data_IF_516081741435
#
_entry.id   IF_516081741435
#
_cell.length_a   1.000
_cell.length_b   1.000
_cell.length_c   1.000
_cell.angle_alpha   90.00
_cell.angle_beta   90.00
_cell.angle_gamma   90.00
#
_symmetry.space_group_name_H-M   'P 1'
#
loop_
_entity.id
_entity.type
_entity.pdbx_description
1 polymer ?
#
# COMPACT_ATOMS: atom_id res chain seq x y z
N UNK A 1 25.36 2.23 -0.93
CA UNK A 1 24.17 2.33 -2.22
C UNK A 1 24.17 4.01 -1.83
N UNK A 2 24.54 4.65 -3.09
CA UNK A 2 24.28 5.59 -3.43
C UNK A 2 22.57 6.11 -4.34
N UNK A 3 21.68 6.89 -3.39
CA UNK A 3 20.34 7.12 -3.78
C UNK A 3 20.06 8.60 -4.54
N UNK A 4 21.17 8.64 -4.86
CA UNK A 4 20.69 10.44 -5.82
C UNK A 4 20.31 10.41 -6.85
N UNK A 5 20.77 9.20 -7.71
CA UNK A 5 20.50 8.67 -9.07
C UNK A 5 19.14 8.37 -9.27
N UNK A 6 18.89 7.38 -8.62
CA UNK A 6 17.17 7.05 -8.96
C UNK A 6 16.23 8.04 -8.28
N UNK A 7 16.64 8.79 -7.14
CA UNK A 7 15.85 9.76 -7.00
C UNK A 7 15.91 11.03 -7.89
N UNK A 8 16.76 11.15 -8.42
CA UNK A 8 16.63 12.44 -9.42
C UNK A 8 15.93 12.14 -10.39
N UNK A 9 15.93 10.56 -11.56
CA UNK A 9 15.08 9.93 -11.92
C UNK A 9 13.68 9.75 -11.46
N UNK A 10 13.48 9.52 -10.79
CA UNK A 10 12.17 9.28 -10.31
C UNK A 10 11.20 11.11 -10.69
N UNK A 11 12.32 12.01 -10.19
CA UNK A 11 11.68 13.84 -9.83
C UNK A 11 12.01 13.83 -11.50
N UNK A 12 12.50 13.42 -12.55
CA UNK A 12 12.00 13.71 -13.92
C UNK A 12 11.28 13.25 -14.68
N UNK A 13 11.05 12.13 -14.45
CA UNK A 13 10.01 11.01 -14.86
C UNK A 13 8.63 11.75 -14.11
N UNK A 14 8.39 11.83 -13.19
CA UNK A 14 7.65 12.78 -11.98
C UNK A 14 7.12 14.09 -12.90
N UNK A 15 8.03 15.05 -13.29
CA UNK A 15 8.05 16.20 -14.21
C UNK A 15 7.14 15.99 -15.55
N UNK A 16 7.73 15.23 -16.06
CA UNK A 16 7.08 15.06 -17.73
C UNK A 16 6.01 14.51 -17.36
N UNK A 17 5.70 13.57 -16.06
CA UNK A 17 4.31 13.04 -15.63
C UNK A 17 3.07 13.89 -15.88
N UNK A 18 3.99 14.77 -15.18
CA UNK A 18 2.55 16.21 -14.86
C UNK A 18 2.16 17.07 -15.76
N UNK A 19 3.14 16.76 -17.65
CA UNK A 19 2.92 17.71 -18.25
C UNK A 19 1.78 16.90 -19.22
N UNK A 20 1.84 15.59 -19.06
CA UNK A 20 1.45 14.64 -20.14
C UNK A 20 0.24 13.89 -19.20
N UNK A 21 0.29 14.21 -18.08
CA UNK A 21 -1.64 13.21 -17.45
C UNK A 21 -2.60 14.16 -17.54
N UNK A 22 -3.40 14.05 -18.13
CA UNK A 22 -4.83 14.31 -18.00
C UNK A 22 -5.90 13.69 -16.89
N UNK A 23 -5.39 12.60 -16.30
CA UNK A 23 -6.26 11.56 -15.21
C UNK A 23 -5.46 10.74 -14.05
N UNK A 24 -5.83 10.13 -13.54
CA UNK A 24 -4.87 9.14 -12.54
C UNK A 24 -4.64 7.91 -13.41
N UNK A 25 -3.09 8.28 -13.56
CA UNK A 25 -2.27 7.04 -13.82
C UNK A 25 -2.70 5.59 -13.07
N UNK A 26 -2.73 4.18 -13.81
CA UNK A 26 -2.81 3.24 -13.27
C UNK A 26 -1.86 2.03 -13.89
N UNK A 27 -1.70 2.19 -14.95
CA UNK A 27 -0.63 1.33 -15.47
C UNK A 27 -0.46 1.38 -17.01
N UNK A 28 1.08 0.74 -17.22
CA UNK A 28 1.80 1.11 -18.60
C UNK A 28 2.48 0.14 -19.14
N UNK A 29 2.23 -0.14 -20.56
CA UNK A 29 3.04 -1.53 -21.15
C UNK A 29 3.53 -0.85 -22.76
N UNK A 30 3.71 0.62 -22.14
CA UNK A 30 3.55 1.37 -23.67
C UNK A 30 4.08 3.01 -23.23
N UNK A 31 4.15 3.91 -24.33
CA UNK A 31 4.98 5.07 -23.78
C UNK A 31 3.74 6.05 -23.31
N UNK A 32 2.86 5.48 -22.70
CA UNK A 32 1.77 6.11 -21.95
C UNK A 32 0.97 5.72 -20.82
N UNK A 33 0.78 5.95 -20.31
CA UNK A 33 0.13 5.35 -18.99
C UNK A 33 -1.62 5.58 -19.42
N UNK A 34 -2.04 4.60 -19.32
CA UNK A 34 -3.58 4.07 -19.11
C UNK A 34 -4.03 4.77 -17.74
N UNK A 35 -5.13 5.50 -18.05
CA UNK A 35 -5.43 6.48 -16.85
C UNK A 35 -6.99 5.52 -16.43
N UNK A 36 -7.91 5.85 -15.48
CA UNK A 36 -8.67 5.78 -14.74
C UNK A 36 -9.97 6.12 -15.92
N UNK A 37 -10.12 7.86 -16.54
CA UNK A 37 -11.23 8.05 -16.78
C UNK A 37 -12.17 7.23 -17.93
N UNK A 38 -11.38 6.60 -18.64
CA UNK A 38 -11.48 5.27 -19.50
C UNK A 38 -12.74 4.87 -18.97
N UNK A 39 -12.68 4.06 -17.86
CA UNK A 39 -13.24 3.12 -16.98
C UNK A 39 -14.77 4.16 -15.95
N UNK A 40 -14.85 5.70 -16.11
CA UNK A 40 -14.98 5.95 -14.65
C UNK A 40 -16.50 6.07 -13.94
N UNK A 41 -17.27 6.30 -15.35
CA UNK A 41 -18.97 6.28 -14.73
C UNK A 41 -18.59 7.64 -13.66
N UNK A 42 -19.51 7.44 -12.13
CA UNK A 42 -19.29 7.62 -11.07
C UNK A 42 -18.35 7.33 -9.59
N UNK A 43 -17.40 6.28 -10.25
CA UNK A 43 -17.35 5.34 -9.43
C UNK A 43 -15.76 5.28 -8.67
N UNK A 44 -15.05 5.45 -7.87
CA UNK A 44 -13.62 5.56 -7.24
C UNK A 44 -13.11 4.26 -7.29
N UNK A 45 -11.65 4.59 -8.08
CA UNK A 45 -10.51 3.98 -8.56
C UNK A 45 -9.49 3.87 -7.46
N UNK A 46 -9.37 2.46 -6.58
CA UNK A 46 -7.97 2.53 -5.37
C UNK A 46 -7.59 2.95 -5.98
N UNK A 47 -6.60 3.17 -6.94
CA UNK A 47 -5.09 3.71 -7.38
C UNK A 47 -5.16 5.32 -7.20
N UNK A 48 -6.21 5.95 -6.87
CA UNK A 48 -6.01 7.07 -7.24
C UNK A 48 -5.03 8.28 -6.41
N UNK A 49 -4.67 7.56 -5.31
CA UNK A 49 -4.03 8.21 -3.84
C UNK A 49 -2.38 8.31 -4.17
N UNK A 50 -2.06 7.37 -4.95
CA UNK A 50 -0.49 6.81 -5.49
C UNK A 50 -0.05 7.64 -5.87
N UNK A 51 -0.40 8.13 -6.86
CA UNK A 51 -0.14 10.09 -7.91
C UNK A 51 0.28 10.89 -7.09
N UNK A 52 -0.68 11.06 -6.23
CA UNK A 52 -0.70 12.20 -5.53
C UNK A 52 0.71 12.35 -4.08
N UNK A 53 0.61 10.93 -3.82
CA UNK A 53 1.74 10.81 -2.69
C UNK A 53 2.51 10.60 -3.42
N UNK A 54 3.23 10.61 -4.91
CA UNK A 54 4.64 10.42 -5.48
C UNK A 54 4.71 11.88 -5.60
N UNK A 55 3.66 13.08 -6.06
CA UNK A 55 3.71 14.56 -6.31
C UNK A 55 4.23 14.95 -4.64
N UNK A 56 3.79 14.93 -3.51
CA UNK A 56 3.98 14.93 -2.45
C UNK A 56 5.69 14.72 -2.18
N UNK A 57 5.63 13.03 -1.95
CA UNK A 57 7.08 12.87 -2.08
C UNK A 57 8.35 13.26 -2.98
N UNK A 58 8.10 13.45 -4.12
CA UNK A 58 8.59 14.57 -4.83
C UNK A 58 9.15 16.00 -4.69
N UNK A 59 8.13 16.76 -3.77
CA UNK A 59 7.98 17.74 -3.46
C UNK A 59 8.61 17.69 -1.85
N UNK A 60 8.46 17.01 -1.35
CA UNK A 60 9.23 17.12 0.09
C UNK A 60 11.08 16.41 -0.24
N UNK A 61 11.14 15.95 -1.21
CA UNK A 61 12.70 15.79 -1.38
C UNK A 61 13.09 16.84 -2.22
N UNK A 62 12.41 17.33 -2.80
CA UNK A 62 13.88 18.31 -3.84
C UNK A 62 12.86 19.77 -3.61
N UNK A 63 12.30 20.35 -2.96
CA UNK A 63 11.53 21.07 -2.31
C UNK A 63 10.98 22.13 -3.97
N UNK A 64 10.60 21.59 -4.75
CA UNK A 64 10.26 22.33 -5.99
C UNK A 64 8.81 22.59 -6.08
N UNK A 65 8.45 23.97 -5.98
CA UNK A 65 7.21 24.16 -5.80
C UNK A 65 6.35 23.55 -7.12
N UNK A 66 6.73 23.80 -8.03
CA UNK A 66 5.89 22.53 -8.97
C UNK A 66 5.14 21.65 -9.07
N UNK A 67 6.01 20.61 -7.91
CA UNK A 67 5.40 19.64 -7.31
C UNK A 67 4.35 19.18 -6.41
N UNK A 68 4.76 20.77 -5.70
CA UNK A 68 3.72 21.00 -4.65
C UNK A 68 2.32 21.70 -5.08
N UNK A 69 2.15 22.25 -6.19
CA UNK A 69 1.21 23.05 -6.85
C UNK A 69 0.51 21.87 -7.87
N UNK A 70 1.39 21.29 -8.35
CA UNK A 70 0.47 19.75 -8.68
C UNK A 70 -0.03 18.87 -7.66
N UNK A 71 0.96 18.47 -6.83
CA UNK A 71 0.05 17.73 -5.41
C UNK A 71 -1.28 18.41 -4.69
N UNK A 72 -1.33 19.43 -4.86
CA UNK A 72 -2.48 20.09 -4.30
C UNK A 72 -3.88 20.24 -5.55
N UNK A 73 -3.71 20.38 -6.74
CA UNK A 73 -4.57 20.10 -7.90
C UNK A 73 -5.07 18.83 -7.63
N UNK A 74 -4.10 17.65 -7.81
CA UNK A 74 -4.43 16.70 -8.06
C UNK A 74 -5.06 16.18 -6.68
N UNK A 75 -4.30 16.62 -5.89
CA UNK A 75 -5.50 16.54 -4.05
C UNK A 75 -7.17 16.66 -4.43
N UNK A 76 -7.00 18.12 -4.83
CA UNK A 76 -8.64 18.67 -4.63
C UNK A 76 -9.53 17.73 -5.66
N UNK A 77 -8.56 17.28 -6.76
CA UNK A 77 -9.88 15.69 -7.75
C UNK A 77 -10.45 14.71 -6.93
N UNK A 78 -9.58 14.26 -5.94
CA UNK A 78 -10.05 13.46 -4.80
C UNK A 78 -11.05 13.15 -3.94
N UNK A 79 -11.66 15.20 -3.50
CA UNK A 79 -12.03 15.41 -2.46
C UNK A 79 -13.85 14.56 -2.43
N UNK A 80 -14.07 14.83 -3.92
CA UNK A 80 -15.70 14.07 -3.77
C UNK A 80 -15.54 12.28 -3.11
N UNK A 81 -14.11 11.67 -2.80
CA UNK A 81 -14.36 10.81 -2.78
C UNK A 81 -14.67 9.92 -1.12
N UNK A 82 -14.46 11.44 -0.52
CA UNK A 82 -14.62 11.20 0.94
C UNK A 82 -15.70 10.92 1.75
N UNK A 83 -16.96 11.08 0.98
CA UNK A 83 -18.10 10.43 1.17
C UNK A 83 -18.46 8.99 0.80
N UNK A 84 -17.65 8.57 -0.19
CA UNK A 84 -17.83 7.30 -0.74
C UNK A 84 -18.12 6.12 0.06
N UNK A 85 -19.07 4.77 -0.48
CA UNK A 85 -18.89 3.73 0.49
C UNK A 85 -18.66 2.63 -0.52
N UNK A 86 -18.36 2.80 -1.42
CA UNK A 86 -18.44 1.90 -2.67
C UNK A 86 -16.90 0.96 -2.59
N UNK A 87 -16.08 1.67 -2.08
CA UNK A 87 -14.81 0.77 -1.65
C UNK A 87 -14.30 1.15 -0.53
N UNK A 88 -13.31 -0.44 0.00
CA UNK A 88 -12.14 0.11 1.24
C UNK A 88 -11.42 0.60 1.27
N UNK A 89 -10.51 1.21 -0.39
CA UNK A 89 -9.09 1.81 -0.69
C UNK A 89 -9.27 3.31 -0.25
N UNK A 90 -10.15 3.70 1.04
CA UNK A 90 -10.13 5.02 1.15
C UNK A 90 -8.84 5.32 1.83
N UNK A 91 -8.28 4.30 2.67
CA UNK A 91 -6.93 4.71 2.97
C UNK A 91 -5.91 4.42 2.01
N UNK A 92 -5.54 3.79 0.89
CA UNK A 92 -4.90 4.45 -0.07
C UNK A 92 -5.27 5.65 -0.81
N UNK A 93 -6.29 6.12 -0.90
CA UNK A 93 -6.96 7.21 -1.25
C UNK A 93 -6.22 8.35 -0.74
N UNK A 94 -7.07 8.49 0.76
CA UNK A 94 -6.79 9.94 1.43
C UNK A 94 -5.34 9.55 2.31
N UNK A 95 -4.49 8.51 2.81
CA UNK A 95 -3.63 8.47 3.44
C UNK A 95 -2.67 9.15 2.76
N UNK A 96 -2.52 8.47 1.41
CA UNK A 96 -1.23 9.04 0.72
C UNK A 96 -1.36 10.73 -0.51
N UNK A 97 -3.01 10.76 -0.06
CA UNK A 97 -2.83 11.86 -0.37
C UNK A 97 -3.06 13.11 0.45
N UNK A 98 -4.23 13.25 1.03
CA UNK A 98 -4.66 14.51 2.10
C UNK A 98 -4.05 14.11 3.42
N UNK A 99 -3.47 12.86 4.04
CA UNK A 99 -2.70 13.30 5.50
C UNK A 99 -1.59 13.43 4.98
N UNK A 100 -1.00 12.71 3.79
CA UNK A 100 0.50 12.58 3.62
C UNK A 100 0.81 14.38 3.64
N UNK A 101 -0.16 14.98 2.64
CA UNK A 101 -0.01 16.50 2.56
C UNK A 101 -0.51 17.54 3.12
N UNK A 102 -1.17 16.96 4.48
CA UNK A 102 -1.55 17.86 5.34
C UNK A 102 -0.08 17.75 6.15
N UNK A 103 0.60 16.97 6.27
CA UNK A 103 1.95 16.63 7.08
C UNK A 103 2.39 17.07 6.42
N UNK A 104 2.88 17.74 5.30
CA UNK A 104 3.94 18.64 4.23
C UNK A 104 3.39 19.83 4.58
N UNK A 105 2.77 20.11 4.29
CA UNK A 105 1.91 21.51 4.45
C UNK A 105 1.29 22.28 5.68
N UNK A 106 1.11 21.32 6.11
CA UNK A 106 -0.12 21.85 7.85
C UNK A 106 -1.21 22.69 7.05
N UNK A 107 -1.87 22.03 6.47
CA UNK A 107 -3.00 22.70 5.85
C UNK A 107 -4.28 21.80 6.32
N UNK A 108 -4.94 22.69 6.54
CA UNK A 108 -6.21 22.12 7.92
C UNK A 108 -7.39 21.55 7.06
N UNK A 109 -7.52 22.01 5.95
CA UNK A 109 -8.16 21.48 5.01
C UNK A 109 -8.09 20.19 4.50
N UNK A 110 -7.09 19.97 4.14
CA UNK A 110 -6.50 18.04 4.01
C UNK A 110 -7.12 17.35 5.26
N UNK A 111 -6.75 17.48 6.08
CA UNK A 111 -6.92 16.54 7.19
C UNK A 111 -8.52 16.54 7.29
N UNK A 112 -9.19 17.33 7.45
CA UNK A 112 -10.74 17.71 7.52
C UNK A 112 -11.16 16.04 6.60
N UNK A 113 -10.69 16.31 5.35
CA UNK A 113 -11.25 15.08 4.28
C UNK A 113 -10.75 14.16 4.62
N UNK A 114 -9.74 14.05 4.89
CA UNK A 114 -9.41 12.52 5.16
C UNK A 114 -9.48 11.57 6.45
N UNK A 115 -10.62 12.87 7.76
CA UNK A 115 -11.53 12.21 8.73
C UNK A 115 -12.49 12.07 7.61
N UNK A 116 -13.01 13.17 7.05
CA UNK A 116 -14.50 12.27 6.67
C UNK A 116 -14.50 11.08 5.90
N UNK A 117 -12.96 10.90 4.71
CA UNK A 117 -13.02 9.44 4.72
C UNK A 117 -12.99 8.36 5.58
N UNK A 118 -12.60 8.32 6.91
CA UNK A 118 -12.39 7.76 7.53
C UNK A 118 -13.35 7.10 7.97
N UNK A 119 -14.51 8.31 8.24
CA UNK A 119 -15.88 8.15 8.71
C UNK A 119 -16.72 7.14 7.52
N UNK A 120 -16.26 7.59 6.59
CA UNK A 120 -17.18 6.76 5.35
C UNK A 120 -16.24 4.85 5.08
N UNK A 121 -15.36 4.70 5.87
CA UNK A 121 -14.28 3.41 5.62
C UNK A 121 -15.02 2.79 6.81
N UNK A 122 -14.89 3.50 8.14
CA UNK A 122 -15.79 2.55 9.32
C UNK A 122 -17.20 2.30 8.96
N UNK A 123 -18.28 2.51 8.01
CA UNK A 123 -19.29 2.26 8.07
C UNK A 123 -19.17 0.58 7.22
N UNK A 124 -17.68 -0.06 6.99
CA UNK A 124 -17.55 -1.00 6.17
C UNK A 124 -17.74 -2.14 7.27
N UNK A 125 -17.87 -1.64 8.48
CA UNK A 125 -16.88 -2.47 9.35
C UNK A 125 -18.37 -3.60 9.78
N UNK A 126 -17.97 -4.72 9.68
CA UNK A 126 -18.84 -5.49 10.61
C UNK A 126 -18.42 -6.04 11.69
N UNK A 127 -19.36 -5.74 13.32
CA UNK A 127 -18.47 -6.15 14.19
C UNK A 127 -19.19 -7.38 14.40
N UNK A 128 -19.41 -8.22 14.44
CA UNK A 128 -19.88 -9.82 14.33
C UNK A 128 -18.60 -10.31 14.38
N UNK A 129 -18.38 -10.26 13.15
CA UNK A 129 -16.88 -11.19 12.50
C UNK A 129 -15.86 -10.15 13.12
N UNK A 130 -15.91 -8.83 13.22
CA UNK A 130 -14.79 -7.70 13.97
C UNK A 130 -13.97 -7.80 12.37
N UNK A 131 -14.57 -7.45 10.93
CA UNK A 131 -13.77 -7.13 9.94
C UNK A 131 -14.52 -5.96 9.13
N UNK A 132 -13.51 -5.30 8.49
CA UNK A 132 -14.09 -4.51 7.26
C UNK A 132 -14.58 -5.17 6.11
N UNK A 133 -15.55 -4.69 5.39
CA UNK A 133 -15.94 -5.32 4.20
C UNK A 133 -15.28 -4.50 3.06
N UNK A 134 -14.40 -5.59 2.43
CA UNK A 134 -13.08 -5.51 0.99
C UNK A 134 -14.37 -4.67 0.17
N UNK A 135 -15.53 -5.43 -0.65
CA UNK A 135 -15.67 -5.07 -1.83
C UNK A 135 -17.50 -4.91 -2.03
N UNK A 136 -17.83 -4.34 -3.08
CA UNK A 136 -19.76 -4.43 -3.28
C UNK A 136 -19.68 -3.16 -2.34
N UNK A 137 -21.14 -2.88 -2.79
CA UNK A 137 -22.24 -1.96 -1.35
C UNK A 137 -21.87 -2.54 0.25
N UNK A 138 -22.60 -1.39 0.99
CA UNK A 138 -22.72 -1.20 2.33
C UNK A 138 -23.95 -2.40 2.10
N UNK A 139 -25.13 -2.34 1.44
CA UNK A 139 -26.38 -3.07 1.89
C UNK A 139 -26.50 -4.37 0.52
N UNK A 140 -25.42 -4.54 -0.34
CA UNK A 140 -25.18 -5.46 -1.46
C UNK A 140 -25.04 -7.31 -0.94
N UNK A 141 -24.64 -7.68 -1.95
CA UNK A 141 -25.30 -9.51 -1.37
C UNK A 141 -24.17 -9.63 -0.37
N UNK A 142 -25.15 -11.27 0.11
CA UNK A 142 -24.64 -11.40 1.42
C UNK A 142 -23.15 -11.88 1.13
N UNK A 143 -22.52 -12.20 -0.16
CA UNK A 143 -20.77 -12.74 -0.42
C UNK A 143 -20.00 -11.49 -0.37
N UNK A 144 -20.81 -10.66 -0.98
CA UNK A 144 -19.99 -9.23 -0.49
C UNK A 144 -19.59 -8.50 0.51
N UNK A 145 -20.44 -8.26 1.20
CA UNK A 145 -20.63 -8.04 2.73
C UNK A 145 -19.91 -9.21 3.67
N UNK A 146 -19.72 -10.50 3.32
CA UNK A 146 -19.36 -11.12 4.10
C UNK A 146 -17.79 -11.19 3.68
N UNK A 147 -17.23 -11.20 2.85
CA UNK A 147 -15.73 -11.35 2.30
C UNK A 147 -14.55 -9.82 2.93
N UNK A 148 -13.37 -10.13 3.38
CA UNK A 148 -12.06 -9.32 3.68
C UNK A 148 -11.16 -9.61 2.50
N UNK A 149 -10.24 -8.83 2.24
CA UNK A 149 -8.63 -8.95 1.60
C UNK A 149 -8.02 -8.55 2.61
N UNK A 150 -6.57 -9.16 2.10
CA UNK A 150 -5.51 -8.65 2.91
C UNK A 150 -4.67 -7.22 2.75
N UNK A 151 -5.13 -6.39 1.40
CA UNK A 151 -4.94 -5.11 1.28
C UNK A 151 -5.72 -4.26 2.31
N UNK A 152 -6.70 -4.31 2.62
CA UNK A 152 -7.48 -4.15 3.92
C UNK A 152 -6.45 -3.38 5.11
N UNK A 153 -5.03 -4.44 5.26
CA UNK A 153 -4.17 -3.90 6.11
C UNK A 153 -3.50 -2.36 6.14
N UNK A 154 -3.19 -2.01 4.49
CA UNK A 154 -2.85 -1.24 4.18
C UNK A 154 -3.83 0.21 4.49
N UNK A 155 -5.00 0.01 4.71
CA UNK A 155 -6.28 0.90 4.61
C UNK A 155 -6.43 1.28 6.20
N UNK A 156 -5.41 0.65 7.08
CA UNK A 156 -5.85 0.80 8.72
C UNK A 156 -5.01 2.15 9.12
N UNK A 157 -3.75 2.49 8.41
CA UNK A 157 -3.07 3.76 8.42
C UNK A 157 -3.95 4.81 8.74
N UNK A 158 -5.33 5.03 7.71
CA UNK A 158 -5.97 6.02 7.29
C UNK A 158 -6.92 6.30 9.11
N UNK A 159 -7.22 4.89 9.43
CA UNK A 159 -8.56 4.85 10.44
C UNK A 159 -7.28 5.15 11.70
N UNK A 160 -6.45 4.45 12.29
CA UNK A 160 -5.60 5.13 13.40
C UNK A 160 -5.02 6.35 13.18
N UNK A 161 -4.55 6.87 12.47
CA UNK A 161 -4.22 8.05 12.16
C UNK A 161 -5.95 9.30 12.23
N UNK A 162 -6.93 8.75 11.73
CA UNK A 162 -8.03 10.00 12.01
C UNK A 162 -8.30 9.74 13.65
N UNK A 163 -8.24 8.38 14.28
CA UNK A 163 -8.33 8.49 15.72
C UNK A 163 -7.03 9.43 16.67
N UNK A 164 -6.06 9.43 16.01
CA UNK A 164 -4.81 9.90 17.00
C UNK A 164 -5.45 11.81 16.55
N UNK A 165 -5.79 11.96 15.73
CA UNK A 165 -6.26 13.58 15.05
C UNK A 165 -7.46 14.27 15.63
N UNK A 166 -8.60 13.27 15.71
CA UNK A 166 -9.45 13.42 16.38
C UNK A 166 -9.75 13.05 17.99
N UNK A 167 -9.06 12.14 18.47
CA UNK A 167 -9.45 11.55 19.51
C UNK A 167 -10.90 10.68 19.90
N UNK A 168 -11.36 10.76 18.91
CA UNK A 168 -12.23 9.47 18.53
C UNK A 168 -11.70 7.88 18.59
N UNK A 169 -11.89 7.51 20.07
CA UNK A 169 -11.45 5.80 20.21
C UNK A 169 -11.66 4.99 18.76
N UNK A 170 -12.82 4.94 18.21
CA UNK A 170 -13.59 4.23 17.16
C UNK A 170 -13.16 3.77 15.93
N UNK A 171 -12.37 4.96 14.99
CA UNK A 171 -11.50 4.58 14.39
C UNK A 171 -10.06 3.23 14.73
N UNK A 172 -9.66 3.71 15.47
CA UNK A 172 -8.42 2.68 16.15
C UNK A 172 -9.28 1.39 17.09
N UNK A 173 -9.86 1.61 17.52
CA UNK A 173 -10.91 0.05 17.76
C UNK A 173 -11.05 -0.75 16.88
N UNK A 174 -11.93 -0.03 15.55
CA UNK A 174 -12.16 -0.89 14.07
C UNK A 174 -11.01 -1.68 13.95
N UNK A 175 -10.07 -0.46 13.66
CA UNK A 175 -8.68 -0.91 12.93
C UNK A 175 -7.45 -2.18 13.25
N UNK A 176 -7.93 -1.81 15.25
CA UNK A 176 -7.10 -3.00 16.01
C UNK A 176 -8.03 -4.73 15.76
N UNK A 177 -9.53 -4.45 15.78
CA UNK A 177 -10.53 -5.25 15.95
C UNK A 177 -9.95 -6.38 14.78
N UNK A 178 -10.36 -5.04 13.09
CA UNK A 178 -10.03 -6.23 11.99
C UNK A 178 -8.14 -6.74 11.21
N UNK A 179 -7.18 -6.06 12.04
CA UNK A 179 -6.14 -6.47 12.23
C UNK A 179 -5.79 -8.03 12.67
N UNK A 180 -6.76 -8.03 14.13
CA UNK A 180 -6.65 -8.98 14.61
C UNK A 180 -7.32 -10.54 14.25
N UNK A 181 -8.45 -9.88 13.39
CA UNK A 181 -9.09 -11.00 12.69
C UNK A 181 -8.31 -11.23 11.77
N UNK A 182 -8.07 -10.52 10.80
CA UNK A 182 -7.08 -10.60 9.48
C UNK A 182 -5.59 -11.54 9.77
N UNK A 183 -4.90 -11.42 11.20
CA UNK A 183 -4.14 -12.01 11.58
C UNK A 183 -4.49 -13.65 11.79
N UNK A 184 -5.66 -13.99 12.33
CA UNK A 184 -6.22 -15.35 12.33
C UNK A 184 -6.78 -15.72 11.02
N UNK A 185 -7.39 -15.21 10.38
CA UNK A 185 -8.04 -15.86 9.36
C UNK A 185 -7.12 -16.04 8.56
N UNK A 186 -6.63 -14.66 7.79
CA UNK A 186 -5.49 -15.06 6.52
C UNK A 186 -3.86 -14.89 6.94
N UNK A 187 -3.24 -15.09 7.50
CA UNK A 187 -2.03 -15.47 7.85
C UNK A 187 -1.88 -16.78 8.62
N UNK A 188 -0.76 -17.67 7.85
CA UNK A 188 -0.96 -18.87 8.06
C UNK A 188 0.35 -19.78 8.87
N UNK A 189 0.59 -20.79 9.51
CA UNK A 189 1.40 -20.89 10.05
C UNK A 189 2.91 -20.72 9.22
N UNK A 190 3.30 -20.75 8.65
CA UNK A 190 4.69 -20.55 8.22
C UNK A 190 5.20 -19.08 8.26
N UNK A 191 3.89 -17.93 8.11
CA UNK A 191 3.98 -17.13 7.51
C UNK A 191 3.63 -16.45 6.19
N UNK A 192 3.17 -17.35 5.18
CA UNK A 192 2.69 -16.95 4.36
C UNK A 192 0.88 -16.43 4.24
N UNK A 193 0.44 -15.61 3.86
CA UNK A 193 -1.07 -14.95 3.81
C UNK A 193 -1.67 -15.67 2.31
N UNK A 194 -2.81 -15.64 3.31
CA UNK A 194 -4.00 -16.06 1.85
C UNK A 194 -4.47 -14.52 1.32
N UNK A 195 -5.29 -14.35 0.34
CA UNK A 195 -5.58 -13.11 0.03
C UNK A 195 -7.16 -12.53 0.67
N UNK A 196 -8.00 -13.68 0.55
CA UNK A 196 -9.23 -12.93 0.92
C UNK A 196 -9.62 -13.95 2.07
N UNK A 197 -10.82 -13.69 2.65
CA UNK A 197 -11.57 -14.26 3.83
C UNK A 197 -13.12 -14.44 3.92
N UNK A 198 -13.73 -15.18 3.71
CA UNK A 198 -15.37 -15.55 3.76
C UNK A 198 -16.18 -15.60 5.02
N UNK A 199 -17.01 -14.73 5.03
CA UNK A 199 -17.27 -15.03 6.84
C UNK A 199 -19.06 -14.82 6.35
N UNK A 200 -19.62 -15.67 7.28
CA UNK A 200 -21.27 -15.77 7.36
C UNK A 200 -21.59 -13.41 8.40
N UNK A 201 -22.06 -13.43 7.12
CA UNK A 201 -22.78 -11.98 7.72
C UNK A 201 -23.35 -11.90 9.03
N UNK A 202 -24.33 -12.65 9.64
CA UNK A 202 -25.22 -12.32 10.60
C UNK A 202 -24.27 -12.79 11.44
N UNK A 203 -23.65 -14.09 11.50
CA UNK A 203 -22.64 -14.96 12.74
C UNK A 203 -21.39 -14.17 13.28
N UNK A 204 -20.56 -13.74 12.08
CA UNK A 204 -19.26 -13.47 12.35
C UNK A 204 -18.16 -14.54 12.08
N UNK A 205 -18.83 -15.49 11.91
CA UNK A 205 -18.17 -16.81 11.87
C UNK A 205 -17.10 -16.77 10.39
N UNK A 206 -15.88 -17.07 10.51
CA UNK A 206 -14.93 -17.42 9.40
C UNK A 206 -15.80 -18.55 8.85
N UNK A 207 -15.72 -18.59 7.83
CA UNK A 207 -15.98 -19.73 6.40
C UNK A 207 -14.77 -20.25 6.13
N UNK A 208 -13.66 -19.39 5.16
CA UNK A 208 -12.95 -20.25 4.72
C UNK A 208 -11.86 -18.77 4.00
N UNK A 209 -10.69 -19.03 3.77
CA UNK A 209 -9.89 -18.59 3.22
C UNK A 209 -9.65 -18.68 1.64
N UNK A 210 -9.65 -18.24 0.92
CA UNK A 210 -9.51 -17.78 -0.54
C UNK A 210 -8.50 -16.81 -1.19
N UNK A 211 -8.64 -17.08 -2.84
CA UNK A 211 -7.88 -16.10 -3.50
C UNK A 211 -8.56 -15.56 -4.58
N UNK A 212 -8.29 -14.00 -4.66
CA UNK A 212 -9.18 -13.77 -5.81
C UNK A 212 -7.89 -12.84 -7.28
N UNK A 213 -6.74 -12.99 -6.74
CA UNK A 213 -5.36 -12.65 -7.32
C UNK A 213 -4.39 -13.59 -7.58
N UNK A 214 -4.14 -14.63 -6.63
CA UNK A 214 -3.18 -15.26 -6.74
C UNK A 214 -3.45 -16.57 -6.91
N UNK A 215 -2.51 -17.29 -7.39
CA UNK A 215 -2.24 -18.81 -8.00
C UNK A 215 -3.53 -19.66 -7.45
N UNK A 216 -3.48 -19.96 -6.22
CA UNK A 216 -4.14 -20.60 -6.00
C UNK A 216 -4.62 -20.36 -4.47
N UNK A 217 -6.16 -21.18 -3.83
CA UNK A 217 -6.38 -20.45 -2.52
C UNK A 217 -5.40 -20.55 -1.08
N UNK A 218 -4.28 -21.73 -1.52
CA UNK A 218 -3.27 -22.03 -0.58
C UNK A 218 -1.86 -21.56 -1.00
N UNK A 219 -2.24 -20.68 -2.24
CA UNK A 219 -0.95 -20.30 -2.29
C UNK A 219 -0.19 -18.74 -1.44
N UNK A 220 0.36 -18.34 -1.89
CA UNK A 220 1.22 -17.42 -1.12
C UNK A 220 0.90 -15.95 -2.57
N UNK A 221 0.24 -15.20 -3.00
CA UNK A 221 0.24 -13.94 -3.77
C UNK A 221 1.00 -13.27 -3.64
N UNK A 222 1.96 -12.78 -3.80
CA UNK A 222 3.61 -11.83 -3.45
C UNK A 222 2.96 -10.25 -2.76
N UNK A 223 1.94 -9.73 -3.22
CA UNK A 223 1.76 -8.47 -3.10
C UNK A 223 0.88 -8.36 -2.15
N UNK A 224 0.21 -9.62 -1.87
CA UNK A 224 -0.88 -9.97 -0.84
C UNK A 224 -0.16 -9.67 0.55
N UNK A 225 1.23 -10.71 0.54
CA UNK A 225 1.99 -10.55 1.65
C UNK A 225 2.76 -9.88 1.75
N UNK A 226 3.02 -8.55 0.56
CA UNK A 226 3.70 -7.20 0.62
C UNK A 226 2.77 -6.25 1.79
N UNK A 227 1.67 -6.35 1.32
CA UNK A 227 0.76 -5.61 2.20
C UNK A 227 0.46 -6.00 3.76
N UNK A 228 0.07 -7.20 4.33
CA UNK A 228 0.65 -8.16 5.53
C UNK A 228 1.62 -7.49 6.03
N UNK A 229 3.22 -7.11 5.72
CA UNK A 229 3.98 -6.79 6.00
C UNK A 229 3.70 -5.84 6.48
N UNK A 230 3.87 -5.08 5.50
CA UNK A 230 3.64 -3.17 6.00
C UNK A 230 2.76 -3.22 7.11
N UNK A 231 1.52 -3.60 6.65
CA UNK A 231 0.03 -3.14 7.51
C UNK A 231 0.07 -3.84 8.98
N UNK A 232 0.88 -4.90 8.95
CA UNK A 232 0.97 -5.59 10.61
C UNK A 232 2.08 -4.91 11.12
N UNK A 233 3.53 -4.22 10.13
CA UNK A 233 4.18 -3.00 11.32
C UNK A 233 3.63 -2.03 11.38
N UNK A 234 2.69 -1.30 10.87
CA UNK A 234 1.70 -0.28 11.20
C UNK A 234 0.93 -0.11 11.85
N UNK A 235 0.09 -1.49 12.21
CA UNK A 235 -0.68 -2.24 13.40
C UNK A 235 -0.26 -2.03 14.66
N UNK A 236 1.72 -2.51 14.80
CA UNK A 236 2.33 -2.47 15.73
C UNK A 236 2.59 -0.71 16.29
N UNK A 237 2.47 -0.24 15.38
CA UNK A 237 3.34 1.04 15.53
C UNK A 237 2.02 1.49 16.38
N UNK A 238 0.74 1.36 15.87
CA UNK A 238 -0.53 1.88 15.87
C UNK A 238 -0.72 1.43 17.81
N UNK A 239 -0.52 0.63 18.18
CA UNK A 239 -1.50 -0.41 19.09
C UNK A 239 -0.24 -0.56 19.81
N UNK A 240 1.10 -1.42 19.60
CA UNK A 240 1.90 -1.79 20.36
C UNK A 240 1.64 -2.91 20.79
N UNK A 241 0.90 -3.47 20.48
CA UNK A 241 0.37 -5.29 20.93
C UNK A 241 1.34 -6.03 20.27
N UNK A 242 2.10 -7.36 21.28
CA UNK A 242 3.18 -7.67 20.30
C UNK A 242 2.87 -8.94 19.31
N UNK A 243 1.21 -9.06 19.69
CA UNK A 243 0.89 -10.30 18.19
C UNK A 243 1.46 -9.68 16.99
N UNK A 244 0.85 -8.43 16.94
CA UNK A 244 1.32 -7.70 15.31
C UNK A 244 2.56 -7.70 15.14
N UNK A 245 3.74 -7.41 16.22
CA UNK A 245 4.79 -7.68 15.86
C UNK A 245 5.70 -8.81 15.52
N UNK A 246 4.92 -9.93 16.31
CA UNK A 246 5.63 -11.51 16.06
C UNK A 246 5.16 -11.48 14.42
N UNK A 247 4.15 -11.24 14.30
CA UNK A 247 3.50 -11.47 12.99
C UNK A 247 4.12 -11.04 11.84
N UNK A 248 4.17 -9.45 11.97
CA UNK A 248 5.19 -9.02 11.14
C UNK A 248 6.38 -9.80 11.13
N UNK A 249 7.52 -9.73 12.13
CA UNK A 249 8.34 -10.35 11.89
C UNK A 249 8.60 -12.09 11.03
N UNK A 250 7.24 -12.35 11.38
CA UNK A 250 7.07 -14.06 10.68
C UNK A 250 6.94 -13.37 9.51
N UNK A 251 6.44 -12.74 8.82
CA UNK A 251 5.96 -12.25 7.32
C UNK A 251 6.87 -12.17 6.71
N UNK A 252 7.85 -11.36 7.11
CA UNK A 252 9.11 -10.70 6.75
C UNK A 252 10.21 -12.27 6.93
N UNK A 253 10.66 -13.12 7.81
CA UNK A 253 11.22 -13.86 7.47
C UNK A 253 10.91 -15.00 6.47
N UNK A 254 9.18 -14.88 6.13
CA UNK A 254 8.51 -16.08 4.91
C UNK A 254 9.51 -15.53 4.30
N UNK A 255 9.04 -14.03 3.48
CA UNK A 255 9.21 -12.90 2.50
C UNK A 255 10.47 -13.11 2.15
N UNK A 256 11.67 -13.21 2.95
CA UNK A 256 12.53 -13.05 2.66
C UNK A 256 13.46 -14.65 2.37
N UNK A 257 12.69 -15.59 2.67
CA UNK A 257 13.04 -16.89 2.55
C UNK A 257 12.29 -17.47 0.74
N UNK A 258 11.88 -16.55 0.50
CA UNK A 258 11.46 -17.20 -0.89
C UNK A 258 11.42 -16.34 -1.59
N UNK A 259 12.39 -15.16 -1.46
CA UNK A 259 13.33 -14.31 -2.54
C UNK A 259 13.93 -14.88 -3.22
N UNK A 260 13.77 -14.78 -4.56
CA UNK A 260 14.47 -15.32 -5.63
C UNK A 260 16.28 -14.63 -5.55
N UNK A 261 16.96 -14.94 -6.31
CA UNK A 261 18.37 -14.48 -6.12
C UNK A 261 18.53 -13.23 -6.76
N UNK A 262 17.33 -12.63 -7.57
CA UNK A 262 17.68 -11.06 -7.74
C UNK A 262 16.58 -10.03 -7.09
N UNK A 263 15.76 -10.67 -5.67
CA UNK A 263 15.25 -10.67 -4.56
C UNK A 263 14.10 -9.79 -5.28
N UNK A 264 13.43 -9.78 -6.06
CA UNK A 264 12.35 -9.09 -6.09
C UNK A 264 11.40 -10.26 -6.93
N UNK A 265 10.22 -10.43 -6.08
CA UNK A 265 9.59 -11.80 -6.17
C UNK A 265 8.43 -12.04 -7.51
N UNK A 266 8.13 -12.92 -7.92
CA UNK A 266 7.63 -13.55 -8.72
C UNK A 266 5.58 -13.17 -8.31
N UNK A 267 4.95 -13.01 -9.16
CA UNK A 267 3.68 -12.76 -8.48
C UNK A 267 3.11 -13.35 -7.59
N UNK A 268 3.09 -14.50 -7.77
CA UNK A 268 2.81 -15.29 -6.41
C UNK A 268 4.04 -16.47 -6.53
N UNK A 269 4.62 -17.07 -4.85
CA UNK A 269 5.70 -17.31 -4.21
C UNK A 269 5.61 -18.95 -4.51
N UNK A 270 4.73 -19.26 -4.68
CA UNK A 270 4.11 -20.81 -4.95
C UNK A 270 3.66 -20.48 -6.38
N UNK A 271 4.04 -20.57 -7.51
CA UNK A 271 3.54 -20.39 -8.96
C UNK A 271 4.02 -21.60 -9.53
N UNK A 272 3.81 -22.63 -10.28
CA UNK A 272 4.31 -23.70 -10.10
C UNK A 272 5.52 -23.75 -11.45
N UNK A 273 4.98 -21.95 -12.33
CA UNK A 273 5.94 -22.25 -13.33
C UNK A 273 7.00 -21.33 -13.19
N UNK A 274 7.50 -21.28 -11.82
CA UNK A 274 8.80 -20.53 -11.48
C UNK A 274 9.78 -21.09 -12.33
N UNK A 275 11.10 -20.84 -12.33
CA UNK A 275 11.31 -19.55 -12.89
C UNK A 275 10.86 -18.33 -14.12
N UNK A 276 10.27 -19.28 -14.92
CA UNK A 276 9.35 -19.03 -16.55
C UNK A 276 8.09 -18.38 -16.10
N UNK A 277 7.82 -17.87 -15.49
CA UNK A 277 6.69 -17.06 -15.20
C UNK A 277 7.09 -15.18 -14.71
N UNK A 278 5.29 -14.21 -14.48
CA UNK A 278 5.89 -13.04 -14.73
C UNK A 278 5.90 -12.61 -13.02
N UNK A 279 7.21 -11.81 -13.14
CA UNK A 279 7.86 -10.83 -11.60
C UNK A 279 6.54 -10.01 -11.12
N UNK A 280 6.68 -9.35 -9.72
CA UNK A 280 5.88 -8.40 -9.34
C UNK A 280 6.77 -7.16 -8.74
N UNK A 281 7.17 -5.95 -9.38
CA UNK A 281 8.13 -5.05 -8.77
C UNK A 281 7.14 -4.37 -8.09
N UNK A 282 5.88 -4.43 -8.37
CA UNK A 282 5.20 -3.66 -7.30
C UNK A 282 5.31 -4.34 -5.85
N UNK A 283 5.30 -5.56 -5.60
CA UNK A 283 5.58 -6.46 -4.72
C UNK A 283 6.48 -6.07 -4.17
N UNK A 284 7.88 -6.00 -4.43
CA UNK A 284 9.23 -5.94 -4.35
C UNK A 284 9.58 -4.64 -3.04
N UNK A 285 8.84 -3.43 -4.14
CA UNK A 285 8.93 -2.13 -3.51
C UNK A 285 8.12 -1.91 -2.56
N UNK A 286 6.82 -2.59 -2.01
CA UNK A 286 6.32 -2.70 -0.80
C UNK A 286 6.70 -3.49 -0.10
N UNK A 287 7.02 -4.71 -0.13
CA UNK A 287 8.05 -5.66 0.77
C UNK A 287 9.46 -4.61 1.30
N UNK A 288 10.40 -3.95 0.76
CA UNK A 288 11.29 -2.68 0.80
C UNK A 288 10.92 -1.85 2.12
N UNK A 289 9.56 -1.22 1.82
CA UNK A 289 8.81 -0.61 2.78
C UNK A 289 8.53 -1.20 3.77
N UNK A 290 7.61 -2.09 3.77
CA UNK A 290 7.37 -3.02 4.93
C UNK A 290 8.24 -3.31 5.75
N UNK A 291 9.59 -3.55 5.41
CA UNK A 291 10.81 -3.93 6.37
C UNK A 291 11.46 -2.66 6.90
N UNK A 292 11.40 -1.62 5.92
CA UNK A 292 11.73 -0.24 6.85
C UNK A 292 10.85 0.37 7.89
N UNK A 293 9.25 -0.08 7.69
CA UNK A 293 8.59 0.18 8.73
C UNK A 293 8.73 -1.19 9.93
N UNK A 294 8.77 -2.20 9.61
CA UNK A 294 9.58 -2.95 10.83
C UNK A 294 10.78 -2.52 11.24
N UNK A 295 11.59 -1.89 11.00
CA UNK A 295 12.99 -1.49 11.49
C UNK A 295 12.69 -0.28 12.04
N UNK A 296 11.47 0.43 11.78
CA UNK A 296 11.12 1.51 12.43
C UNK A 296 10.40 1.44 14.07
N UNK A 297 10.01 0.17 13.83
CA UNK A 297 9.04 -0.45 15.23
C UNK A 297 10.08 -1.61 15.93
N UNK A 298 10.85 -2.04 15.83
CA UNK A 298 11.67 -2.67 16.08
C UNK A 298 12.60 -2.44 17.40
N UNK A 299 12.80 -3.48 18.28
CA UNK A 299 13.90 -3.19 19.48
C UNK A 299 14.77 -3.73 19.58
N UNK A 300 15.27 -4.93 18.86
CA UNK A 300 16.73 -5.60 18.82
C UNK A 300 16.73 -4.53 17.72
N UNK A 301 18.18 -4.30 18.09
CA UNK A 301 19.25 -3.57 16.97
C UNK A 301 19.23 -4.54 16.09
N UNK A 302 19.39 -5.81 15.54
CA UNK A 302 20.13 -6.77 14.76
C UNK A 302 19.16 -6.92 13.97
N UNK A 303 17.97 -7.08 14.31
CA UNK A 303 16.98 -7.20 14.01
C UNK A 303 16.85 -5.85 12.86
N UNK A 304 16.77 -4.76 13.55
CA UNK A 304 16.64 -3.16 12.78
C UNK A 304 17.83 -3.28 11.80
N UNK A 305 18.90 -3.59 11.96
CA UNK A 305 20.33 -3.51 11.01
C UNK A 305 19.90 -4.49 9.97
N UNK A 306 19.24 -5.70 10.00
CA UNK A 306 18.60 -6.63 8.94
C UNK A 306 17.71 -6.41 8.39
N UNK A 307 16.48 -5.60 9.05
CA UNK A 307 15.43 -4.87 7.87
C UNK A 307 16.40 -4.29 7.17
N UNK A 308 16.69 -2.70 7.60
CA UNK A 308 16.77 -1.96 6.68
C UNK A 308 17.88 -2.62 5.62
N UNK A 309 18.94 -3.40 5.99
CA UNK A 309 20.07 -4.28 4.70
C UNK A 309 19.27 -4.48 3.93
N UNK A 310 18.22 -5.27 4.27
CA UNK A 310 17.12 -5.94 3.02
C UNK A 310 16.13 -4.88 2.65
N UNK A 311 16.01 -4.25 2.94
CA UNK A 311 15.08 -2.97 2.18
C UNK A 311 16.13 -2.23 1.15
N UNK A 312 17.16 -2.56 1.42
CA UNK A 312 18.26 -1.07 1.20
C UNK A 312 18.60 -2.02 -0.31
N UNK A 313 18.65 -3.79 0.00
CA UNK A 313 19.39 -4.32 -1.34
C UNK A 313 18.17 -4.99 -2.00
N UNK A 314 16.57 -5.05 -1.73
CA UNK A 314 15.63 -4.66 -2.63
C UNK A 314 15.83 -4.16 -3.30
N UNK A 315 15.48 -2.93 -2.73
CA UNK A 315 15.39 -1.50 -3.60
C UNK A 315 16.09 -1.01 -4.36
N UNK A 316 17.54 -1.31 -4.38
CA UNK A 316 18.79 -1.36 -5.10
C UNK A 316 18.62 -2.28 -6.69
N UNK A 317 17.81 -3.46 -6.20
CA UNK A 317 17.69 -4.59 -7.35
C UNK A 317 16.87 -3.66 -8.32
N UNK A 318 15.68 -3.10 -7.65
CA UNK A 318 14.82 -2.58 -8.15
C UNK A 318 14.94 -1.61 -9.44
N UNK A 319 16.29 -0.33 -8.90
CA UNK A 319 16.62 0.38 -9.64
C UNK A 319 17.97 -0.18 -10.29
N UNK A 320 18.60 -1.32 -10.20
CA UNK A 320 19.18 -1.43 -11.47
C UNK A 320 18.67 -2.51 -12.23
N UNK A 321 17.61 -3.21 -11.93
CA UNK A 321 16.97 -4.41 -13.03
C UNK A 321 15.80 -3.73 -13.56
N UNK A 322 15.12 -3.48 -12.33
CA UNK A 322 13.48 -3.13 -13.13
C UNK A 322 13.00 -1.92 -13.03
N UNK A 323 14.07 -0.78 -13.01
CA UNK A 323 13.67 0.83 -13.48
C UNK A 323 13.25 0.92 -15.21
N UNK A 324 12.82 1.21 -15.30
CA UNK A 324 12.11 2.07 -17.15
C UNK A 324 13.09 2.74 -17.38
N UNK A 325 14.90 2.68 -17.04
CA UNK A 325 15.79 3.94 -17.88
C UNK A 325 15.88 2.89 -19.06
N UNK A 326 15.97 3.72 -20.03
CA UNK A 326 16.22 3.21 -21.21
C UNK A 326 15.23 3.00 -21.83
N UNK A 327 13.94 3.21 -21.27
CA UNK A 327 12.75 3.05 -21.98
C UNK A 327 12.17 4.32 -22.61
N UNK A 328 11.20 4.23 -23.20
CA UNK A 328 9.82 5.46 -23.07
C UNK A 328 8.70 4.84 -22.53
N UNK A 329 8.83 4.31 -21.33
CA UNK A 329 7.86 3.99 -20.36
C UNK A 329 7.77 4.97 -19.90
N UNK A 330 6.23 5.70 -18.79
CA UNK A 330 6.47 7.13 -18.21
C UNK A 330 6.01 6.50 -16.96
N UNK A 331 7.05 5.22 -16.32
CA UNK A 331 6.85 4.92 -14.83
C UNK A 331 8.30 5.09 -14.31
N UNK A 332 8.82 4.62 -13.21
CA UNK A 332 9.88 4.24 -12.59
C UNK A 332 10.07 3.11 -12.32
N UNK A 333 9.27 2.51 -12.28
CA UNK A 333 9.36 0.46 -12.57
C UNK A 333 8.68 -0.23 -13.37
N UNK A 334 9.51 -1.21 -14.32
CA UNK A 334 8.65 -2.46 -14.54
C UNK A 334 8.31 -3.55 -14.36
N UNK A 335 8.10 -4.41 -14.98
CA UNK A 335 7.56 -5.55 -14.42
C UNK A 335 6.96 -5.71 -13.10
N UNK A 336 5.64 -4.67 -13.22
CA UNK A 336 4.93 -5.56 -12.20
C UNK A 336 3.57 -6.44 -12.96
N UNK A 337 2.59 -7.12 -11.55
CA UNK A 337 1.73 -7.92 -11.90
C UNK A 337 0.50 -7.61 -11.11
N UNK A 338 -0.51 -6.95 -11.85
CA UNK A 338 -1.75 -6.11 -10.99
C UNK A 338 -2.54 -7.61 -10.73
N UNK A 339 -2.67 -8.35 -12.24
CA UNK A 339 -3.26 -9.55 -11.41
C UNK A 339 -3.54 -10.55 -12.70
N UNK A 340 -2.08 -11.79 -12.35
CA UNK A 340 -1.69 -12.86 -13.75
C UNK A 340 -3.14 -13.18 -13.60
N UNK A 341 -3.89 -13.80 -13.33
CA UNK A 341 -5.04 -14.78 -13.69
C UNK A 341 -6.22 -14.31 -14.36
N UNK A 342 -6.47 -12.48 -14.17
CA UNK A 342 -7.29 -11.81 -15.06
C UNK A 342 -6.60 -11.32 -16.60
N UNK A 343 -5.24 -11.57 -16.47
CA UNK A 343 -4.63 -11.18 -17.71
C UNK A 343 -3.55 -9.63 -18.15
N UNK A 344 -3.42 -9.07 -16.62
CA UNK A 344 -3.09 -8.20 -16.09
C UNK A 344 -1.55 -8.21 -15.36
N UNK A 345 -0.79 -8.04 -16.29
CA UNK A 345 0.65 -8.79 -15.90
C UNK A 345 1.30 -8.32 -16.58
N UNK A 346 3.09 -8.07 -16.30
CA UNK A 346 4.17 -7.26 -16.87
C UNK A 346 3.45 -5.90 -17.00
N UNK A 347 3.18 -5.14 -16.07
CA UNK A 347 2.75 -3.59 -16.18
C UNK A 347 3.95 -2.92 -15.47
N UNK A 348 4.12 -1.70 -16.49
CA UNK A 348 4.38 -0.96 -15.27
C UNK A 348 3.49 -0.23 -14.32
N UNK A 349 3.41 0.19 -12.72
CA UNK A 349 2.35 0.16 -12.16
C UNK A 349 2.32 1.65 -11.25
N UNK A 350 1.72 2.24 -10.85
CA UNK A 350 1.80 3.76 -10.23
C UNK A 350 2.24 3.20 -8.95
N UNK A 351 1.29 2.49 -7.68
CA UNK A 351 1.50 1.93 -7.16
C UNK A 351 3.13 1.53 -6.34
N UNK A 352 3.40 0.19 -7.57
CA UNK A 352 5.23 0.14 -7.46
C UNK A 352 5.71 1.74 -7.73
N UNK A 353 5.68 1.88 -8.05
CA UNK A 353 6.90 3.74 -8.34
C UNK A 353 6.41 4.25 -6.94
N UNK A 354 5.08 4.59 -6.21
CA UNK A 354 4.96 4.92 -4.97
C UNK A 354 5.68 4.66 -4.21
N UNK A 355 5.49 3.39 -4.04
CA UNK A 355 6.53 2.25 -3.19
C UNK A 355 8.25 2.38 -3.37
N UNK A 356 8.31 2.39 -4.38
CA UNK A 356 10.11 2.44 -5.03
C UNK A 356 10.46 3.93 -4.16
N UNK A 357 9.44 5.32 -5.00
CA UNK A 357 9.73 6.36 -4.32
C UNK A 357 9.71 6.40 -2.47
N UNK A 358 8.99 6.13 -1.91
CA UNK A 358 9.04 6.07 -0.30
C UNK A 358 9.79 5.26 -0.02
N UNK A 359 10.40 4.02 -0.62
CA UNK A 359 11.40 3.57 -0.06
C UNK A 359 13.26 4.26 -0.30
N UNK A 360 13.25 4.69 -1.55
CA UNK A 360 14.21 6.14 -1.81
C UNK A 360 13.85 6.62 -0.75
N UNK A 361 13.31 7.85 -0.19
CA UNK A 361 13.07 8.68 0.16
C UNK A 361 13.66 8.03 2.26
N UNK A 362 12.90 7.09 2.36
CA UNK A 362 13.41 6.80 3.76
C UNK A 362 14.76 5.85 4.17
N UNK A 363 15.16 5.70 2.74
CA UNK A 363 16.92 5.13 2.84
C UNK A 363 17.16 6.48 2.30
N UNK A 364 17.08 7.49 1.58
CA UNK A 364 18.24 8.43 1.66
C UNK A 364 18.07 9.89 2.61
N UNK A 365 17.00 9.93 3.07
CA UNK A 365 16.60 10.90 4.11
C UNK A 365 15.79 10.18 5.70
N UNK A 366 16.18 9.66 6.50
CA UNK A 366 15.85 9.19 7.35
C UNK A 366 15.36 10.33 8.95
N UNK A 367 15.74 11.47 8.51
CA UNK A 367 14.72 12.21 9.34
C UNK A 367 13.59 12.78 8.95
N UNK A 368 13.24 12.12 7.40
CA UNK A 368 10.97 12.18 7.08
C UNK A 368 10.79 11.03 7.49
N UNK A 369 11.30 9.65 8.06
CA UNK A 369 10.58 8.92 8.86
C UNK A 369 9.40 9.02 9.58
N UNK A 370 9.25 10.19 10.32
CA UNK A 370 7.87 10.96 10.53
C UNK A 370 7.33 11.26 9.45
N UNK A 371 7.22 10.80 8.61
CA UNK A 371 5.91 11.07 6.98
C UNK A 371 4.86 9.85 7.48
N UNK A 372 5.98 8.79 7.64
CA UNK A 372 4.90 7.67 7.49
C UNK A 372 4.48 6.86 8.33
N UNK A 373 4.75 7.49 9.47
CA UNK A 373 4.50 7.26 10.93
C UNK A 373 2.31 7.33 11.03
N UNK A 374 1.81 6.59 11.63
CA UNK A 374 0.60 6.81 11.53
C UNK A 374 0.37 7.20 12.91
N UNK A 375 1.00 7.41 14.07
CA UNK A 375 1.19 8.30 15.34
C UNK A 375 2.44 9.45 14.94
N UNK A 376 1.87 10.55 15.30
CA UNK A 376 3.00 11.82 15.50
C UNK A 376 3.68 11.66 16.73
N UNK A 377 4.87 11.83 16.84
CA UNK A 377 5.60 12.11 18.11
C UNK A 377 5.03 13.52 18.91
N UNK A 378 4.05 13.91 19.40
CA UNK A 378 3.58 14.82 20.37
C UNK A 378 5.22 15.39 20.67
N UNK A 379 5.84 16.59 20.76
CA UNK A 379 6.78 17.39 20.91
C UNK A 379 6.70 17.56 22.25
#
# INVERSE_FOLDING_TARGET
MDWKEPLNYTLEITRRNIETLEDFPESCDGPSWRTIERERGDRAHWVDGFWTGILWLSYVHSQDEHFKAAALEWSKRLRWLKHSTSTHDLGFIFYLSHVLGGRVLAEPDLYSHAVEAASSLVKRYNPRGEYLQAWGELDGTRKDRGRTNVDLMMNLALLFWASEQTGDPLFAEVATQHARTSRLVLVRKDGSTAHVADFDVDTGVWIRSDTYQGFAHDSCWSRGEAWALYGFATCYEATSLPSFLGVARKIASYTLEHLPEDLVPFWDFDSPDIPNTYRDSSAAAVIACGLLALADVEEDSTLTDRWREWAARITWSLWEHYSSRNTEIPAFLLHGSRSVPHGYKDHALIYGDYYFLEALIRLSRPELSHLFKVKEKKA
#
